data_IF_796565766662
#
_entry.id   IF_796565766662
#
_cell.length_a   1.000
_cell.length_b   1.000
_cell.length_c   1.000
_cell.angle_alpha   90.00
_cell.angle_beta   90.00
_cell.angle_gamma   90.00
#
_symmetry.space_group_name_H-M   'P 1'
#
loop_
_entity.id
_entity.type
_entity.pdbx_description
1 polymer ?
#
# COMPACT_ATOMS: atom_id res chain seq x y z
N UNK A 1 13.23 20.72 -14.17
CA UNK A 1 12.65 19.74 -12.71
C UNK A 1 12.17 18.28 -12.86
N UNK A 2 12.50 17.60 -11.56
CA UNK A 2 12.55 15.91 -12.12
C UNK A 2 11.64 15.75 -12.31
N UNK A 3 10.76 14.80 -13.12
CA UNK A 3 9.37 14.37 -12.98
C UNK A 3 9.10 13.33 -12.15
N UNK A 4 8.06 13.29 -11.25
CA UNK A 4 7.65 12.40 -10.32
C UNK A 4 6.98 11.43 -11.44
N UNK A 5 7.53 10.37 -11.45
CA UNK A 5 6.91 8.79 -12.29
C UNK A 5 6.15 8.30 -11.49
N UNK A 6 4.84 7.90 -11.89
CA UNK A 6 4.22 6.40 -11.44
C UNK A 6 4.55 4.96 -12.03
N UNK A 7 4.78 4.10 -11.44
CA UNK A 7 5.32 2.76 -11.92
C UNK A 7 4.57 1.44 -11.27
N UNK A 8 4.25 0.01 -11.53
CA UNK A 8 4.60 -0.91 -11.29
C UNK A 8 6.03 -1.58 -11.16
N UNK A 9 6.47 -2.57 -10.25
CA UNK A 9 7.92 -2.96 -10.39
C UNK A 9 7.30 -4.63 -11.10
N UNK A 10 8.26 -4.95 -11.68
CA UNK A 10 8.37 -6.74 -11.64
C UNK A 10 8.20 -7.53 -10.78
N UNK A 11 7.48 -8.56 -10.87
CA UNK A 11 7.98 -9.43 -9.71
C UNK A 11 9.39 -10.25 -9.63
N UNK A 12 10.15 -9.45 -8.97
CA UNK A 12 11.84 -10.34 -9.28
C UNK A 12 12.86 -9.81 -7.80
N UNK A 13 13.49 -10.30 -7.69
CA UNK A 13 14.73 -10.27 -6.38
C UNK A 13 15.09 -8.50 -6.28
N UNK A 14 15.76 -8.28 -7.74
CA UNK A 14 16.28 -6.91 -7.77
C UNK A 14 15.26 -6.12 -7.43
N UNK A 15 13.84 -5.83 -7.62
CA UNK A 15 12.70 -5.19 -7.55
C UNK A 15 12.23 -4.88 -5.64
N UNK A 16 12.23 -6.11 -5.43
CA UNK A 16 11.77 -6.62 -4.19
C UNK A 16 13.22 -5.79 -3.55
N UNK A 17 14.45 -6.13 -4.30
CA UNK A 17 15.48 -5.58 -3.04
C UNK A 17 14.82 -3.94 -2.94
N UNK A 18 15.10 -3.18 -3.82
CA UNK A 18 15.43 -1.49 -4.13
C UNK A 18 13.67 -1.01 -2.93
N UNK A 19 12.45 -2.05 -3.27
CA UNK A 19 11.01 -1.39 -2.46
C UNK A 19 12.14 -2.19 -0.92
N UNK A 20 12.41 -2.91 -0.37
CA UNK A 20 12.53 -3.18 1.13
C UNK A 20 13.72 -2.26 1.30
N UNK A 21 15.34 -1.62 0.63
CA UNK A 21 16.03 -0.93 1.31
C UNK A 21 15.33 0.53 1.14
N UNK A 22 13.98 1.08 0.20
CA UNK A 22 13.59 2.42 0.29
C UNK A 22 12.91 2.02 1.41
N UNK A 23 11.70 1.18 1.85
CA UNK A 23 11.33 1.06 3.07
C UNK A 23 11.69 0.98 4.35
N UNK A 24 12.94 0.49 4.50
CA UNK A 24 13.45 0.58 5.60
C UNK A 24 14.29 1.89 6.09
N UNK A 25 13.54 3.12 5.33
CA UNK A 25 14.29 4.14 5.85
C UNK A 25 13.27 5.20 6.39
N UNK A 26 11.64 4.10 6.68
CA UNK A 26 10.52 4.80 7.30
C UNK A 26 10.04 3.99 8.34
N UNK A 27 9.54 4.81 9.16
CA UNK A 27 8.82 4.69 10.48
C UNK A 27 7.76 3.69 9.97
N UNK A 28 6.59 2.90 10.42
CA UNK A 28 7.08 1.71 11.37
C UNK A 28 8.22 0.55 10.58
N UNK A 29 8.62 0.82 9.02
CA UNK A 29 8.69 -0.38 8.60
C UNK A 29 10.56 -0.53 8.77
N UNK A 30 11.31 0.31 9.28
CA UNK A 30 12.19 0.11 9.85
C UNK A 30 12.71 -0.45 11.34
N UNK A 31 11.57 -0.86 12.36
CA UNK A 31 11.30 -1.81 13.07
C UNK A 31 10.32 -2.69 12.91
N UNK A 32 10.17 -3.24 11.90
CA UNK A 32 9.26 -4.34 11.76
C UNK A 32 10.16 -5.48 11.07
N UNK A 33 9.00 -6.58 11.59
CA UNK A 33 9.86 -7.79 11.77
C UNK A 33 10.35 -8.25 10.08
N UNK A 34 11.09 -8.30 9.56
CA UNK A 34 11.60 -8.74 8.50
C UNK A 34 10.94 -9.52 7.47
N UNK A 35 11.21 -10.68 8.30
CA UNK A 35 10.25 -12.19 7.87
C UNK A 35 8.71 -11.52 7.55
N UNK A 36 7.58 -10.51 7.92
CA UNK A 36 6.85 -10.30 7.92
C UNK A 36 6.42 -9.24 6.44
N UNK A 37 7.41 -8.08 6.86
CA UNK A 37 7.51 -7.28 5.62
C UNK A 37 8.00 -7.78 4.15
N UNK A 38 8.59 -8.37 3.95
CA UNK A 38 9.16 -9.35 2.85
C UNK A 38 8.21 -10.14 1.71
N UNK A 39 7.64 -10.99 2.98
CA UNK A 39 6.65 -11.54 2.81
C UNK A 39 5.02 -10.70 2.01
N UNK A 40 5.13 -9.86 2.73
CA UNK A 40 3.67 -8.77 1.98
C UNK A 40 4.30 -8.08 1.20
N UNK A 41 5.54 -7.28 1.01
CA UNK A 41 5.46 -7.02 -0.13
C UNK A 41 6.09 -7.63 -1.38
N UNK A 42 6.61 -9.13 -1.32
CA UNK A 42 6.48 -9.85 -1.94
C UNK A 42 5.28 -10.25 -2.56
N UNK A 43 4.27 -10.96 -1.54
CA UNK A 43 2.94 -10.84 -2.33
C UNK A 43 2.16 -9.90 -3.16
N UNK A 44 2.30 -8.40 -2.43
CA UNK A 44 1.99 -7.12 -3.40
C UNK A 44 2.61 -7.02 -4.93
N UNK A 45 3.54 -7.41 -5.42
CA UNK A 45 4.73 -7.77 -6.25
C UNK A 45 4.12 -9.04 -7.54
N UNK A 46 4.13 -9.64 -6.62
CA UNK A 46 3.54 -11.15 -7.51
C UNK A 46 1.77 -10.93 -8.05
N UNK A 47 1.32 -9.53 -7.50
CA UNK A 47 -0.04 -10.26 -7.72
C UNK A 47 -0.16 -8.47 -8.13
N UNK A 48 1.07 -7.58 -8.17
CA UNK A 48 1.09 -6.22 -9.42
C UNK A 48 0.25 -5.72 -8.31
N UNK A 49 -0.26 -5.43 -6.92
CA UNK A 49 -1.23 -4.92 -6.32
C UNK A 49 -0.64 -3.76 -5.21
N UNK A 50 0.43 -3.08 -6.06
CA UNK A 50 1.52 -1.93 -5.44
C UNK A 50 1.39 -1.04 -6.18
N UNK A 51 2.55 0.08 -6.25
CA UNK A 51 3.02 1.63 -7.25
C UNK A 51 3.77 2.29 -6.28
N UNK A 52 5.24 2.17 -7.16
CA UNK A 52 6.09 3.20 -6.49
C UNK A 52 5.97 4.68 -7.56
N UNK A 53 6.33 5.41 -6.63
CA UNK A 53 7.01 6.47 -7.18
C UNK A 53 8.63 7.24 -7.48
N UNK A 54 8.58 7.46 -8.08
CA UNK A 54 10.05 7.53 -8.83
C UNK A 54 10.32 9.01 -9.11
N UNK A 55 11.52 9.18 -8.93
CA UNK A 55 12.85 10.71 -9.33
C UNK A 55 13.97 10.58 -9.75
N UNK A 56 13.69 10.04 -11.14
CA UNK A 56 15.67 10.06 -11.47
C UNK A 56 16.09 8.63 -11.11
N UNK A 57 14.73 7.47 -11.40
CA UNK A 57 15.09 6.29 -10.99
C UNK A 57 15.08 5.94 -9.55
N UNK A 58 15.04 7.03 -8.69
CA UNK A 58 15.38 7.01 -7.21
C UNK A 58 13.60 6.70 -6.63
N UNK A 59 13.58 5.75 -5.88
CA UNK A 59 12.13 5.46 -5.02
C UNK A 59 11.81 6.56 -4.42
N UNK A 60 11.16 7.09 -4.56
CA UNK A 60 10.45 8.17 -3.60
C UNK A 60 9.00 8.30 -2.66
N UNK A 61 8.30 6.79 -3.09
CA UNK A 61 7.44 6.50 -2.62
C UNK A 61 6.76 5.13 -3.13
N UNK A 62 6.19 4.74 -2.16
CA UNK A 62 5.33 2.97 -2.51
C UNK A 62 4.46 3.40 -1.85
N UNK A 63 2.98 2.76 -1.99
CA UNK A 63 1.69 2.24 -1.78
C UNK A 63 1.64 0.93 -2.13
N UNK A 64 1.54 -0.09 -0.93
CA UNK A 64 1.37 -1.55 -1.48
C UNK A 64 -0.31 -1.89 -0.67
N UNK A 65 -1.17 -2.62 -1.38
CA UNK A 65 -2.37 -3.26 -0.87
C UNK A 65 -2.91 -4.70 -0.97
N UNK A 66 -4.08 -5.04 -0.87
CA UNK A 66 -4.39 -6.29 -0.85
C UNK A 66 -5.71 -6.20 -1.44
N UNK A 67 -5.91 -6.92 -2.49
CA UNK A 67 -7.35 -7.36 -3.41
C UNK A 67 -8.55 -8.26 -1.91
N UNK A 68 -9.66 -7.92 -1.45
CA UNK A 68 -10.15 -8.37 -0.93
C UNK A 68 -12.03 -8.28 -1.04
N UNK A 69 -12.49 -8.97 0.01
CA UNK A 69 -13.68 -8.47 -0.07
C UNK A 69 -14.15 -7.28 1.03
N UNK A 70 -14.93 -6.54 0.64
CA UNK A 70 -15.72 -5.40 1.73
C UNK A 70 -15.95 -5.99 3.26
N UNK A 71 -16.64 -7.02 3.09
CA UNK A 71 -16.74 -7.67 4.68
C UNK A 71 -15.20 -8.28 5.27
N UNK A 72 -14.46 -8.60 4.61
CA UNK A 72 -13.12 -9.27 5.16
C UNK A 72 -12.18 -7.28 5.24
N UNK A 73 -12.24 -6.89 4.76
CA UNK A 73 -11.77 -5.29 4.63
C UNK A 73 -12.12 -4.63 5.84
N UNK A 74 -13.76 -4.14 6.11
CA UNK A 74 -14.66 -3.38 6.90
C UNK A 74 -14.47 -4.42 8.44
N UNK A 75 -13.66 -5.96 8.69
CA UNK A 75 -13.93 -6.67 9.93
C UNK A 75 -12.25 -5.96 10.50
N UNK A 76 -11.54 -6.12 9.71
CA UNK A 76 -9.78 -5.63 9.43
C UNK A 76 -10.08 -4.20 9.99
N UNK A 77 -10.84 -3.57 9.36
CA UNK A 77 -10.53 -1.81 9.50
C UNK A 77 -11.19 -1.79 10.61
N UNK A 78 -12.54 -2.38 11.45
CA UNK A 78 -13.45 -2.13 12.52
C UNK A 78 -12.16 -2.87 13.88
N UNK A 79 -12.88 -3.99 13.64
CA UNK A 79 -12.25 -5.13 15.16
C UNK A 79 -10.62 -5.63 14.63
N UNK A 80 -9.50 -5.47 13.82
CA UNK A 80 -8.77 -5.94 14.02
C UNK A 80 -8.52 -7.35 13.38
N UNK A 81 -9.67 -7.64 12.84
CA UNK A 81 -9.85 -8.98 12.03
C UNK A 81 -8.52 -9.16 11.23
N UNK A 82 -7.90 -10.86 10.97
CA UNK A 82 -7.15 -10.97 10.02
C UNK A 82 -7.51 -10.30 8.31
N UNK A 83 -6.74 -9.29 7.75
CA UNK A 83 -6.62 -9.19 6.47
C UNK A 83 -6.20 -10.49 5.74
N UNK A 84 -7.69 -10.66 5.04
CA UNK A 84 -6.65 -11.81 3.61
C UNK A 84 -7.49 -12.10 2.64
N UNK A 85 -6.58 -11.82 1.56
CA UNK A 85 -6.72 -11.85 0.25
C UNK A 85 -7.79 -12.71 -0.38
N UNK A 86 -8.76 -11.91 -0.97
CA UNK A 86 -9.76 -12.51 -1.54
C UNK A 86 -9.76 -12.40 -3.24
N UNK A 87 -9.31 -13.02 -4.16
CA UNK A 87 -8.95 -12.70 -5.46
C UNK A 87 -10.88 -12.34 -6.10
N UNK A 88 -10.51 -11.31 -6.53
CA UNK A 88 -11.94 -11.14 -7.42
C UNK A 88 -12.68 -10.38 -6.75
N UNK A 89 -12.42 -10.22 -5.54
CA UNK A 89 -12.92 -9.35 -4.59
C UNK A 89 -13.19 -7.99 -4.66
N UNK A 90 -14.28 -7.23 -4.01
CA UNK A 90 -14.79 -6.21 -4.42
C UNK A 90 -14.47 -4.82 -3.62
N UNK A 91 -13.25 -4.92 -2.87
CA UNK A 91 -12.01 -3.40 -2.29
C UNK A 91 -11.23 -4.22 -2.11
N UNK A 92 -10.00 -3.41 -1.60
CA UNK A 92 -9.17 -3.36 -1.41
C UNK A 92 -8.47 -2.29 -0.31
N UNK A 93 -7.40 -3.34 0.59
CA UNK A 93 -7.11 -2.67 1.50
C UNK A 93 -5.28 -2.16 1.63
N UNK A 94 -5.31 -1.09 1.81
CA UNK A 94 -3.90 -0.61 1.89
C UNK A 94 -3.58 -0.56 2.96
N UNK A 95 -2.13 -1.92 2.98
CA UNK A 95 -1.34 -2.09 3.85
C UNK A 95 -0.15 -1.49 4.54
N UNK A 96 0.76 -1.16 3.50
CA UNK A 96 1.70 -0.68 2.90
C UNK A 96 1.84 1.28 2.09
N UNK A 97 2.49 2.30 2.94
CA UNK A 97 2.42 3.28 2.43
C UNK A 97 3.51 4.15 3.02
N UNK A 98 4.38 4.27 2.36
CA UNK A 98 5.40 5.34 2.54
C UNK A 98 5.90 6.35 1.72
N UNK A 99 6.81 7.81 1.70
CA UNK A 99 6.88 8.82 0.73
C UNK A 99 7.98 9.73 1.95
N UNK A 100 8.95 9.62 0.45
CA UNK A 100 10.11 10.45 1.46
C UNK A 100 9.49 11.97 1.78
N UNK A 101 8.54 12.44 1.00
CA UNK A 101 7.71 13.96 1.20
C UNK A 101 6.25 13.91 1.27
N UNK A 102 5.55 14.25 1.78
CA UNK A 102 4.13 14.76 2.04
C UNK A 102 3.74 15.17 0.65
N UNK A 103 4.11 15.66 0.08
CA UNK A 103 3.77 16.13 -1.47
C UNK A 103 3.29 15.18 -2.59
N UNK A 104 3.97 13.56 -2.20
CA UNK A 104 3.98 12.43 -3.05
C UNK A 104 2.92 12.11 -2.81
N UNK A 105 2.26 12.00 -1.81
CA UNK A 105 0.80 11.36 -1.36
C UNK A 105 -0.17 11.25 -2.22
N UNK A 106 -1.00 12.72 -2.46
CA UNK A 106 -1.96 12.52 -2.96
C UNK A 106 -1.91 12.34 -4.44
N UNK A 107 -0.32 12.70 -5.11
CA UNK A 107 -0.10 11.92 -6.40
C UNK A 107 0.00 10.39 -6.67
N UNK A 108 0.56 9.96 -5.61
CA UNK A 108 0.68 8.67 -5.56
C UNK A 108 -0.53 7.53 -5.62
N UNK A 109 -1.35 8.16 -4.46
CA UNK A 109 -2.55 7.98 -4.37
C UNK A 109 -3.97 7.87 -5.08
N UNK A 110 -3.65 9.27 -6.01
CA UNK A 110 -5.15 8.91 -7.47
C UNK A 110 -4.16 8.29 -8.87
N UNK A 111 -2.90 7.90 -8.83
CA UNK A 111 -2.37 7.22 -9.74
C UNK A 111 -2.98 5.31 -9.13
N UNK A 112 -3.07 4.87 -8.01
CA UNK A 112 -2.97 3.95 -7.30
C UNK A 112 -4.83 3.74 -7.43
N UNK A 113 -5.71 4.62 -7.22
CA UNK A 113 -6.93 4.74 -7.84
C UNK A 113 -7.40 4.30 -8.70
N UNK A 114 -6.76 4.67 -9.66
CA UNK A 114 -7.17 4.49 -11.53
C UNK A 114 -7.08 3.20 -11.54
N UNK A 115 -6.06 2.33 -11.16
CA UNK A 115 -6.03 0.75 -11.29
C UNK A 115 -7.38 -0.01 -10.73
N UNK A 116 -7.89 0.80 -9.59
CA UNK A 116 -8.77 0.06 -8.91
C UNK A 116 -10.29 0.69 -9.03
N UNK A 117 -10.41 1.23 -9.84
CA UNK A 117 -11.74 2.12 -10.32
C UNK A 117 -12.97 1.06 -9.70
N UNK A 118 -12.70 0.49 -9.53
CA UNK A 118 -14.44 -0.56 -9.62
C UNK A 118 -14.62 -1.11 -7.97
N UNK A 119 -13.21 -0.52 -7.42
CA UNK A 119 -13.32 -1.32 -5.76
C UNK A 119 -13.75 -0.33 -4.42
N UNK A 120 -14.46 -0.42 -3.56
CA UNK A 120 -14.10 0.23 -2.42
C UNK A 120 -12.68 0.12 -1.84
N UNK A 121 -12.37 1.28 -1.43
CA UNK A 121 -10.84 1.44 -0.60
C UNK A 121 -10.93 1.62 0.98
N UNK A 122 -9.95 0.67 1.51
CA UNK A 122 -9.63 0.79 2.83
C UNK A 122 -8.66 1.02 3.57
N UNK A 123 -8.48 2.05 4.19
CA UNK A 123 -7.30 2.80 5.11
C UNK A 123 -7.08 2.40 6.57
N UNK A 124 -6.10 1.65 6.68
CA UNK A 124 -5.84 1.31 8.87
C UNK A 124 -4.29 2.44 8.37
N UNK A 125 -4.02 3.67 9.10
CA UNK A 125 -2.96 3.96 9.48
C UNK A 125 -2.96 4.05 10.79
N UNK A 126 -1.47 3.33 11.56
CA UNK A 126 -1.26 2.73 12.24
C UNK A 126 0.09 3.92 12.61
N UNK A 127 -0.44 4.70 13.81
CA UNK A 127 1.17 5.80 14.49
C UNK A 127 1.51 5.19 15.42
N UNK A 128 3.33 5.44 15.26
CA UNK A 128 3.91 4.59 16.66
C UNK A 128 3.74 5.52 17.68
N UNK A 129 3.59 6.70 17.52
CA UNK A 129 3.58 7.65 18.78
C UNK A 129 1.63 7.42 19.06
N UNK A 130 1.81 6.68 19.68
CA UNK A 130 0.48 5.88 20.58
C UNK A 130 -0.89 6.76 20.57
N UNK A 131 -0.96 7.78 19.28
CA UNK A 131 -2.70 8.18 18.75
C UNK A 131 -3.61 7.68 18.75
N UNK A 132 -3.40 6.39 18.74
CA UNK A 132 -4.32 5.09 17.78
C UNK A 132 -4.66 5.37 16.34
N UNK A 133 -4.74 4.14 16.18
CA UNK A 133 -5.12 4.00 14.68
C UNK A 133 -6.39 5.13 14.28
N UNK A 134 -5.89 5.71 13.00
CA UNK A 134 -6.61 6.16 12.28
C UNK A 134 -7.72 5.73 11.15
N UNK A 135 -8.65 5.33 11.07
CA UNK A 135 -9.55 4.31 10.14
C UNK A 135 -9.63 5.40 9.07
N UNK A 136 -9.93 4.72 7.78
CA UNK A 136 -11.37 6.03 6.88
C UNK A 136 -11.22 4.40 5.50
N UNK A 137 -12.37 4.49 5.18
CA UNK A 137 -12.64 4.15 4.33
C UNK A 137 -13.70 5.07 2.90
N UNK A 138 -13.24 4.81 2.19
CA UNK A 138 -14.11 5.39 0.70
C UNK A 138 -14.57 4.10 0.35
N UNK A 139 -16.19 4.10 0.47
CA UNK A 139 -17.32 3.19 -0.28
C UNK A 139 -17.24 3.82 -2.05
N UNK A 140 -17.37 2.58 -2.14
CA UNK A 140 -18.10 2.92 -4.03
C UNK A 140 -19.87 2.99 -3.59
N UNK A 141 -20.32 3.82 -3.83
CA UNK A 141 -21.51 3.85 -4.40
C UNK A 141 -22.17 2.53 -4.61
N UNK A 142 -23.30 2.07 -4.08
CA UNK A 142 -23.74 0.68 -5.36
C UNK A 142 -24.70 1.83 -6.05
N UNK A 143 -24.63 1.52 -7.61
CA UNK A 143 -25.43 2.21 -7.95
C UNK A 143 -26.85 0.97 -8.45
#
# INVERSE_FOLDING_TARGET
>A
MSNLLFSRTPSNPASLGLVCNFLAHYPPFDGYEFGLMVKTLRYQMDQQTHMIGSIDDVIVAYVGWIQTSREIAEAWAKNGGPLNPFPGGDATAVTVLATRSSSHILPLIKNAKLINLDKSVFWKRDFIDNRGSVKRAVRKRDI
#
